data_IF_484635868079
#
_entry.id   IF_484635868079
#
_cell.length_a   1.000
_cell.length_b   1.000
_cell.length_c   1.000
_cell.angle_alpha   90.00
_cell.angle_beta   90.00
_cell.angle_gamma   90.00
#
_symmetry.space_group_name_H-M   'P 1'
#
loop_
_entity.id
_entity.type
_entity.pdbx_description
1 polymer ?
2 polymer ?
3 non-polymer ?
4 non-polymer ?
5 water ?
#
# COMPACT_ATOMS: atom_id res chain seq x y z
N UNK A 1 -4.26 7.79 6.51
CA UNK A 1 -2.99 7.10 6.14
C UNK A 1 -3.20 6.01 5.11
N UNK A 2 -2.23 5.12 4.96
CA UNK A 2 -2.30 4.12 3.90
C UNK A 2 -3.48 3.17 4.06
N UNK A 3 -3.88 2.88 5.30
CA UNK A 3 -5.01 1.98 5.51
C UNK A 3 -6.28 2.65 5.00
N UNK A 4 -6.41 3.95 5.26
CA UNK A 4 -7.59 4.68 4.84
C UNK A 4 -7.64 4.76 3.32
N UNK A 5 -6.47 4.92 2.71
CA UNK A 5 -6.39 5.11 1.26
C UNK A 5 -6.47 3.80 0.47
N UNK A 6 -5.96 2.70 1.03
CA UNK A 6 -5.77 1.48 0.23
C UNK A 6 -6.56 0.28 0.72
N UNK A 7 -6.99 0.32 1.98
CA UNK A 7 -7.74 -0.78 2.59
C UNK A 7 -9.22 -0.44 2.67
N UNK A 8 -9.55 0.63 3.39
CA UNK A 8 -10.92 1.12 3.55
C UNK A 8 -11.47 1.62 2.22
N UNK A 9 -10.58 2.21 1.42
CA UNK A 9 -10.90 2.64 0.06
C UNK A 9 -10.03 1.88 -0.94
N UNK A 10 -10.26 2.08 -2.23
CA UNK A 10 -9.51 1.37 -3.27
C UNK A 10 -8.12 1.97 -3.46
N UNK A 11 -7.12 1.10 -3.47
CA UNK A 11 -5.74 1.52 -3.60
C UNK A 11 -5.43 1.94 -5.04
N UNK A 12 -4.24 2.50 -5.23
CA UNK A 12 -3.75 2.86 -6.55
C UNK A 12 -2.23 2.77 -6.54
N UNK A 13 -1.65 2.54 -7.72
CA UNK A 13 -0.19 2.50 -7.86
C UNK A 13 0.41 3.82 -7.39
N UNK A 14 -0.23 4.91 -7.79
CA UNK A 14 0.20 6.23 -7.39
C UNK A 14 0.41 6.31 -5.88
N UNK A 15 -0.60 5.88 -5.14
CA UNK A 15 -0.57 5.97 -3.69
C UNK A 15 0.44 5.00 -3.06
N UNK A 16 0.54 3.80 -3.61
CA UNK A 16 1.52 2.85 -3.09
C UNK A 16 2.93 3.39 -3.21
N UNK A 17 3.25 4.02 -4.34
CA UNK A 17 4.61 4.48 -4.57
C UNK A 17 4.98 5.63 -3.64
N UNK A 18 3.97 6.29 -3.06
CA UNK A 18 4.22 7.31 -2.05
C UNK A 18 4.90 6.75 -0.82
N UNK A 19 4.85 5.43 -0.64
CA UNK A 19 5.41 4.80 0.55
C UNK A 19 6.69 4.04 0.26
N UNK A 20 7.17 4.09 -0.98
CA UNK A 20 8.49 3.56 -1.29
C UNK A 20 9.55 4.48 -0.69
N UNK A 21 10.70 3.91 -0.34
CA UNK A 21 11.85 4.72 0.05
C UNK A 21 12.53 5.29 -1.19
N UNK B 1 -2.98 -5.71 -9.84
CA UNK B 1 -3.06 -6.14 -8.42
C UNK B 1 -3.12 -4.96 -7.44
N UNK B 2 -2.93 -3.74 -7.93
CA UNK B 2 -2.87 -2.56 -7.06
C UNK B 2 -4.23 -1.87 -6.97
N UNK B 3 -5.11 -2.10 -7.94
CA UNK B 3 -6.35 -1.35 -8.01
C UNK B 3 -7.54 -2.05 -7.37
N UNK B 4 -7.46 -2.24 -6.06
CA UNK B 4 -8.46 -2.98 -5.31
C UNK B 4 -8.29 -2.60 -3.85
N UNK B 5 -9.16 -3.12 -2.99
CA UNK B 5 -8.97 -2.95 -1.55
C UNK B 5 -7.86 -3.90 -1.12
N UNK B 6 -6.83 -3.34 -0.49
CA UNK B 6 -5.67 -4.08 -0.02
C UNK B 6 -5.51 -3.86 1.48
N UNK B 7 -5.69 -4.93 2.24
CA UNK B 7 -5.61 -4.86 3.69
C UNK B 7 -4.62 -5.85 4.24
N UNK B 8 -3.99 -5.48 5.34
CA UNK B 8 -3.12 -6.39 6.06
C UNK B 8 -2.00 -6.90 5.19
N UNK B 9 -1.82 -8.21 5.18
CA UNK B 9 -0.70 -8.79 4.46
C UNK B 9 -0.83 -8.52 2.97
N UNK B 10 -2.04 -8.31 2.48
CA UNK B 10 -2.24 -8.06 1.06
C UNK B 10 -1.64 -6.71 0.69
N UNK B 11 -1.77 -5.75 1.59
CA UNK B 11 -1.23 -4.41 1.37
C UNK B 11 0.29 -4.41 1.43
N UNK B 12 0.90 -5.09 2.41
CA UNK B 12 2.34 -5.20 2.51
C UNK B 12 2.93 -5.90 1.28
N UNK B 13 2.21 -6.92 0.79
CA UNK B 13 2.64 -7.65 -0.40
C UNK B 13 2.68 -6.71 -1.62
N UNK B 14 1.67 -5.87 -1.74
CA UNK B 14 1.62 -4.89 -2.84
C UNK B 14 2.75 -3.89 -2.77
N UNK B 15 3.02 -3.36 -1.57
CA UNK B 15 4.14 -2.44 -1.39
C UNK B 15 5.45 -3.10 -1.76
N UNK B 16 5.61 -4.35 -1.35
CA UNK B 16 6.80 -5.10 -1.65
C UNK B 16 7.03 -5.24 -3.16
N UNK B 17 5.97 -5.60 -3.88
CA UNK B 17 6.05 -5.80 -5.32
C UNK B 17 6.29 -4.49 -6.05
N UNK B 18 5.62 -3.45 -5.62
CA UNK B 18 5.71 -2.16 -6.29
C UNK B 18 7.06 -1.50 -6.05
N UNK B 19 7.55 -1.54 -4.81
CA UNK B 19 8.71 -0.73 -4.46
C UNK B 19 10.04 -1.38 -4.74
N UNK B 20 10.05 -2.69 -4.91
CA UNK B 20 11.25 -3.41 -5.31
C UNK B 20 12.43 -3.13 -4.40
N UNK B 21 13.59 -2.87 -5.00
CA UNK B 21 14.80 -2.71 -4.20
C UNK B 21 14.86 -1.39 -3.44
N UNK B 22 13.93 -0.48 -3.69
CA UNK B 22 13.86 0.74 -2.90
C UNK B 22 13.35 0.44 -1.50
N UNK B 23 12.55 -0.61 -1.37
CA UNK B 23 11.88 -0.90 -0.12
C UNK B 23 10.78 0.10 0.16
N UNK B 24 10.23 0.04 1.36
CA UNK B 24 9.07 0.84 1.69
C UNK B 24 8.89 0.99 3.18
N UNK B 25 8.02 1.91 3.57
CA UNK B 25 7.60 1.98 4.95
C UNK B 25 6.11 1.71 5.04
N UNK B 26 5.76 0.91 6.04
CA UNK B 26 4.38 0.55 6.32
C UNK B 26 3.99 1.06 7.69
N UNK B 27 3.06 2.00 7.73
CA UNK B 27 2.70 2.70 8.95
C UNK B 27 1.18 2.76 9.09
N UNK B 28 0.57 1.68 9.60
CA UNK B 28 -0.90 1.60 9.55
C UNK B 28 -1.60 2.55 10.52
N UNK B 29 -0.90 3.02 11.55
CA UNK B 29 -1.47 3.93 12.54
C UNK B 29 -0.98 5.36 12.34
N UNK B 30 -0.63 5.70 11.10
CA UNK B 30 -0.31 7.08 10.74
C UNK B 30 -1.16 7.49 9.55
X LIG C 1 -4.01 -10.41 -6.46
X LIG C 1 -2.89 -10.04 -5.52
X LIG C 1 -5.24 -10.82 -5.69
X LIG C 1 -4.35 -9.20 -7.29
X LIG C 1 -3.57 -11.53 -7.37
X LIG D 1 -4.89 -8.70 -10.92
X LIG D 1 -3.40 -8.45 -10.90
X LIG D 1 -5.19 -10.01 -11.61
X LIG D 1 -5.58 -7.58 -11.66
X LIG D 1 -5.42 -8.76 -9.51
X LIG E 1 12.28 0.73 -8.88
X LIG E 1 10.97 0.86 -8.09
X LIG E 1 10.51 2.21 -8.13
X LIG E 1 9.40 2.45 -7.32
X LIG E 1 8.95 3.93 -7.47
X LIG E 1 9.55 4.73 -6.46
X LIG E 1 9.60 6.12 -6.79
X LIG E 1 10.97 6.41 -7.51
X LIG E 1 11.47 7.62 -7.05
X LIG E 1 12.90 7.63 -6.86
X LIG E 1 13.63 7.36 -8.21
X LIG E 1 12.08 0.69 -9.84
X LIG E 1 12.74 -0.09 -8.61
X LIG E 1 10.29 0.28 -8.49
X LIG E 1 11.12 0.59 -7.12
X LIG E 1 8.67 1.86 -7.59
X LIG E 1 9.63 2.27 -6.40
X LIG E 1 9.22 4.26 -8.33
X LIG E 1 7.94 3.99 -7.38
X LIG E 1 8.84 6.34 -7.41
X LIG E 1 9.53 6.67 -5.96
X LIG E 1 10.83 6.47 -8.48
X LIG E 1 11.60 5.71 -7.31
X LIG E 1 13.16 6.91 -6.19
X LIG E 1 13.18 8.55 -6.50
X LIG E 1 14.51 7.78 -8.20
X LIG E 1 13.72 6.40 -8.34
#
# INVERSE_FOLDING_TARGET
GIVEQCCTSICSLYQLENYCN
FVNQHLCGSHLVEALYLVCGERGFFYTPKA
PO4 P O1 O2 O3 O4
PO4 P O1 O2 O3 O4
PE5 C3 C4 O3 C5 C6 O4 C7 C8 O5 C9 C10 H31 H32 H41 H42 H51 H52A H61 H62 H71 H72 H81 H82 H91 H92 H101 H102
#
